data_IF_995203672416
#
_entry.id   IF_995203672416
#
_cell.length_a   1.000
_cell.length_b   1.000
_cell.length_c   1.000
_cell.angle_alpha   90.00
_cell.angle_beta   90.00
_cell.angle_gamma   90.00
#
_symmetry.space_group_name_H-M   'P 1'
#
loop_
_entity.id
_entity.type
_entity.pdbx_description
1 polymer ?
#
# COMPACT_ATOMS: atom_id res chain seq x y z
N UNK A 1 -8.40 0.54 -10.13
CA UNK A 1 -6.94 1.36 -10.62
C UNK A 1 -6.37 2.70 -8.95
N UNK A 2 -5.73 1.92 -8.78
CA UNK A 2 -5.11 3.05 -7.76
C UNK A 2 -5.06 4.22 -8.23
N UNK A 3 -6.00 5.56 -7.64
CA UNK A 3 -5.47 6.83 -8.26
C UNK A 3 -4.15 7.44 -7.31
N UNK A 4 -3.45 7.66 -8.59
CA UNK A 4 -1.83 8.41 -8.28
C UNK A 4 -1.64 9.27 -7.26
N UNK A 5 -1.14 8.92 -6.36
CA UNK A 5 -1.12 10.04 -5.19
C UNK A 5 -0.03 11.35 -6.04
N UNK A 6 -1.29 12.24 -5.55
CA UNK A 6 -0.44 13.89 -5.94
C UNK A 6 -0.12 13.96 -4.76
N UNK A 7 1.19 15.66 -5.39
CA UNK A 7 1.80 16.36 -4.24
C UNK A 7 0.74 16.53 -2.72
N UNK A 8 -0.40 16.91 -3.32
CA UNK A 8 -1.04 17.46 -2.18
C UNK A 8 -1.69 16.54 -1.44
N UNK A 9 -1.44 14.87 -1.56
CA UNK A 9 -1.74 13.65 -0.82
C UNK A 9 -0.32 13.76 0.20
N UNK A 10 0.40 14.29 -0.15
CA UNK A 10 1.93 13.95 0.68
C UNK A 10 1.86 14.46 1.57
N UNK A 11 2.28 13.70 3.29
CA UNK A 11 2.82 14.06 4.21
C UNK A 11 4.19 14.98 4.24
N UNK A 12 4.46 15.76 5.14
CA UNK A 12 5.46 16.60 4.90
C UNK A 12 6.36 15.71 4.95
N UNK A 13 6.33 14.77 5.65
CA UNK A 13 7.83 14.07 5.55
C UNK A 13 7.81 13.12 4.47
N UNK A 14 7.23 13.04 3.55
CA UNK A 14 6.83 11.96 2.08
C UNK A 14 7.54 13.42 1.42
N UNK A 15 7.28 14.23 1.22
CA UNK A 15 6.94 15.23 0.61
C UNK A 15 8.40 16.25 0.87
N UNK A 16 9.30 16.04 2.26
CA UNK A 16 11.03 16.27 2.36
C UNK A 16 11.67 15.54 1.38
N UNK A 17 11.12 14.27 1.52
CA UNK A 17 11.68 13.41 0.55
C UNK A 17 11.68 13.50 -0.56
N UNK A 18 10.81 13.66 -1.39
CA UNK A 18 10.82 14.05 -2.70
C UNK A 18 11.87 15.29 -2.87
N UNK A 19 11.78 16.46 -1.91
CA UNK A 19 12.84 17.39 -2.32
C UNK A 19 14.16 17.49 -2.11
N UNK A 20 14.26 16.20 -0.73
CA UNK A 20 15.97 15.74 -0.76
C UNK A 20 16.16 14.83 -1.57
N UNK A 21 15.33 14.58 -2.42
CA UNK A 21 15.69 13.67 -3.58
C UNK A 21 16.44 14.64 -5.03
N UNK A 22 15.65 15.29 -5.51
CA UNK A 22 15.72 16.57 -6.04
C UNK A 22 16.78 17.27 -6.14
N UNK A 23 17.31 17.75 -4.72
CA UNK A 23 18.01 18.18 -4.12
C UNK A 23 20.01 17.55 -4.41
N UNK A 24 19.33 16.08 -3.87
CA UNK A 24 20.85 15.09 -4.32
C UNK A 24 20.70 15.12 -6.14
N UNK A 25 19.46 14.84 -6.85
CA UNK A 25 20.18 15.17 -8.09
C UNK A 25 20.92 16.52 -8.82
N UNK A 26 20.04 17.56 -8.02
CA UNK A 26 20.92 18.61 -8.38
C UNK A 26 22.72 19.07 -8.47
N UNK A 27 22.60 17.90 -6.70
CA UNK A 27 23.94 18.10 -6.67
C UNK A 27 25.04 17.35 -7.39
N UNK A 28 24.14 16.03 -7.55
CA UNK A 28 24.89 15.07 -8.93
C UNK A 28 25.39 15.26 -10.18
N UNK A 29 24.24 16.58 -10.58
CA UNK A 29 24.34 17.00 -12.22
C UNK A 29 25.22 18.22 -12.23
N UNK A 30 25.50 18.91 -11.02
CA UNK A 30 26.27 20.24 -11.15
C UNK A 30 25.68 21.51 -11.57
N UNK A 31 24.56 21.52 -12.10
CA UNK A 31 23.52 22.20 -12.70
C UNK A 31 22.09 22.18 -12.15
N UNK A 32 20.80 23.28 -12.37
CA UNK A 32 20.04 23.13 -12.34
C UNK A 32 18.94 21.63 -12.90
N UNK A 33 18.45 21.34 -12.56
CA UNK A 33 17.37 20.07 -12.97
C UNK A 33 16.35 21.05 -14.17
N UNK A 34 15.88 20.49 -15.21
CA UNK A 34 14.63 20.55 -16.61
C UNK A 34 13.52 20.17 -15.54
N UNK A 35 12.61 20.91 -16.02
CA UNK A 35 11.46 20.36 -15.74
C UNK A 35 11.12 19.30 -15.83
N UNK A 36 11.59 18.45 -16.97
CA UNK A 36 11.15 17.41 -16.96
C UNK A 36 11.89 16.29 -16.34
N UNK A 37 13.47 16.40 -15.93
CA UNK A 37 14.10 16.03 -14.56
C UNK A 37 13.16 15.76 -13.68
N UNK A 38 12.60 17.02 -13.26
CA UNK A 38 11.76 17.46 -11.85
C UNK A 38 10.89 16.74 -11.76
N UNK A 39 9.94 16.58 -12.86
CA UNK A 39 8.51 15.79 -12.81
C UNK A 39 9.38 14.38 -12.73
N UNK A 40 10.00 13.70 -13.72
CA UNK A 40 10.35 12.59 -13.55
C UNK A 40 10.81 12.15 -12.09
N UNK A 41 11.75 12.76 -11.39
CA UNK A 41 12.20 12.66 -9.85
C UNK A 41 11.17 12.44 -8.94
N UNK A 42 9.59 13.54 -9.65
CA UNK A 42 8.59 13.42 -8.73
C UNK A 42 7.87 12.00 -8.60
N UNK A 43 7.93 11.84 -10.18
CA UNK A 43 6.62 10.54 -10.34
C UNK A 43 7.49 9.11 -9.57
N UNK A 44 8.90 8.77 -9.59
CA UNK A 44 9.38 7.98 -9.43
C UNK A 44 9.03 7.61 -7.76
N UNK A 45 9.43 8.89 -6.91
CA UNK A 45 9.11 9.08 -5.41
C UNK A 45 8.22 8.48 -5.07
N UNK A 46 7.34 9.03 -6.10
CA UNK A 46 5.71 8.86 -5.70
C UNK A 46 5.48 7.24 -5.42
N UNK A 47 5.81 6.63 -7.25
CA UNK A 47 5.82 5.85 -6.93
C UNK A 47 6.83 4.53 -6.01
N UNK A 48 7.56 5.13 -5.44
CA UNK A 48 8.12 4.18 -4.36
C UNK A 48 7.05 4.49 -2.95
N UNK A 49 6.94 5.49 -2.61
CA UNK A 49 5.69 5.98 -1.63
C UNK A 49 3.97 5.19 -1.46
N UNK A 50 3.83 4.86 -3.00
CA UNK A 50 2.82 4.35 -3.16
C UNK A 50 3.02 2.47 -2.79
N UNK A 51 4.08 1.82 -3.25
CA UNK A 51 4.84 0.31 -3.12
C UNK A 51 5.16 0.51 -1.61
N UNK A 52 5.52 1.28 -1.22
CA UNK A 52 5.68 1.48 0.64
C UNK A 52 4.05 1.19 1.16
N UNK A 53 3.14 1.90 0.70
CA UNK A 53 1.88 1.85 1.59
C UNK A 53 0.90 0.72 0.79
N UNK A 54 0.96 -0.11 -0.29
CA UNK A 54 0.18 -1.29 -0.37
C UNK A 54 1.52 -2.63 0.01
N UNK A 55 2.53 -2.21 0.15
CA UNK A 55 3.14 -3.34 1.46
C UNK A 55 2.79 -3.49 3.07
N UNK A 56 2.62 -1.88 3.02
CA UNK A 56 2.40 -1.84 4.76
C UNK A 56 0.62 -2.27 4.87
N UNK A 57 -0.18 -2.22 4.06
CA UNK A 57 -1.57 -2.44 3.96
C UNK A 57 -1.79 -3.72 3.68
N UNK A 58 -0.78 -4.41 2.67
CA UNK A 58 -0.96 -6.18 2.74
C UNK A 58 -0.64 -6.53 3.74
N UNK A 59 0.32 -6.20 4.75
CA UNK A 59 1.07 -6.56 5.77
C UNK A 59 -0.49 -6.53 6.94
N UNK A 60 -0.87 -4.99 7.29
CA UNK A 60 -2.08 -5.06 7.81
C UNK A 60 -3.53 -6.23 7.35
N UNK A 61 -3.55 -6.59 6.43
CA UNK A 61 -4.29 -7.39 5.62
C UNK A 61 -4.06 -8.85 6.17
N UNK A 62 -2.79 -9.58 6.17
CA UNK A 62 -2.19 -10.36 6.57
C UNK A 62 -2.57 -10.72 8.20
N UNK A 63 -2.04 -9.53 9.29
CA UNK A 63 -2.31 -9.31 10.43
C UNK A 63 -3.97 -10.05 11.00
N UNK A 64 -4.19 -9.27 10.37
CA UNK A 64 -5.89 -9.18 10.72
C UNK A 64 -6.53 -10.55 9.73
N UNK A 65 -6.08 -11.08 9.17
CA UNK A 65 -6.38 -12.33 8.55
C UNK A 65 -6.17 -13.56 9.86
N UNK A 66 -4.88 -13.52 10.17
CA UNK A 66 -4.34 -14.24 11.08
C UNK A 66 -4.87 -13.54 12.92
N UNK A 67 -5.40 -12.83 13.02
CA UNK A 67 -6.44 -12.79 14.38
C UNK A 67 -7.64 -13.09 14.15
N UNK A 68 -8.34 -13.29 13.05
CA UNK A 68 -9.46 -13.44 13.04
C UNK A 68 -9.76 -15.14 12.82
N UNK A 69 -8.84 -15.89 12.68
CA UNK A 69 -8.49 -17.07 12.70
C UNK A 69 -8.35 -17.63 14.19
N UNK A 70 -9.54 -18.28 14.43
CA UNK A 70 -8.97 -19.19 15.42
C UNK A 70 -9.25 -20.11 15.43
N UNK A 71 -8.42 -21.21 15.73
CA UNK A 71 -8.41 -22.30 15.67
C UNK A 71 -9.40 -23.31 16.45
N UNK A 72 -10.31 -23.71 15.77
CA UNK A 72 -11.13 -24.96 16.30
C UNK A 72 -10.93 -26.39 15.96
N UNK A 73 -10.81 -27.18 17.00
CA UNK A 73 -10.47 -28.88 16.61
C UNK A 73 -11.93 -28.93 16.00
N UNK A 74 -12.94 -28.66 15.93
CA UNK A 74 -14.41 -29.01 15.99
C UNK A 74 -14.37 -29.12 14.16
N UNK A 75 -14.80 -30.24 13.52
CA UNK A 75 -14.42 -30.38 12.49
C UNK A 75 -15.73 -30.28 12.18
N UNK A 76 -16.22 -29.08 10.84
CA UNK A 76 -17.70 -28.94 10.54
C UNK A 76 -18.32 -30.19 10.08
N UNK A 77 -19.16 -30.63 10.43
CA UNK A 77 -20.49 -31.27 10.14
C UNK A 77 -21.22 -31.40 9.77
N UNK A 78 -21.55 -31.09 8.37
CA UNK A 78 -22.66 -30.98 7.39
C UNK A 78 -24.23 -31.37 7.76
N UNK A 79 -24.20 -32.32 8.14
CA UNK A 79 -25.48 -33.30 8.63
C UNK A 79 -25.67 -32.76 10.00
N UNK A 80 -25.54 -31.80 11.01
CA UNK A 80 -25.83 -31.28 11.93
C UNK A 80 -26.78 -29.72 11.93
N UNK A 81 -26.65 -29.32 10.00
CA UNK A 81 -27.17 -28.21 9.85
C UNK A 81 -27.88 -28.37 8.85
N UNK A 82 -28.34 -29.37 8.43
CA UNK A 82 -29.54 -29.45 7.52
C UNK A 82 -30.82 -29.69 8.42
N UNK A 83 -31.50 -28.42 7.96
CA UNK A 83 -32.85 -28.01 8.45
C UNK A 83 -33.52 -29.38 7.91
N UNK A 84 -34.33 -30.05 9.32
CA UNK A 84 -35.18 -31.40 8.82
C UNK A 84 -36.78 -31.01 8.56
N UNK A 85 -36.60 -29.43 7.49
CA UNK A 85 -38.27 -29.55 6.93
C UNK A 85 -38.15 -30.21 5.69
N UNK A 86 -38.72 -31.22 5.69
CA UNK A 86 -38.95 -32.13 4.45
C UNK A 86 -38.90 -33.43 4.76
N UNK A 87 -39.71 -33.92 5.76
CA UNK A 87 -40.02 -35.32 5.45
C UNK A 87 -41.76 -35.00 4.95
N UNK A 88 -42.10 -35.64 3.90
CA UNK A 88 -43.39 -35.64 3.12
C UNK A 88 -44.36 -35.99 3.94
#
# INVERSE_FOLDING_TARGET
>A
MMQKLTLKDLNESQLQRVKMRQAQAKKNLERNLTNNEQNKIKDQVIGEIMQELEKEAKKLRAEKKKQKFVPSDETFDWSKKNHSRGVR
#
